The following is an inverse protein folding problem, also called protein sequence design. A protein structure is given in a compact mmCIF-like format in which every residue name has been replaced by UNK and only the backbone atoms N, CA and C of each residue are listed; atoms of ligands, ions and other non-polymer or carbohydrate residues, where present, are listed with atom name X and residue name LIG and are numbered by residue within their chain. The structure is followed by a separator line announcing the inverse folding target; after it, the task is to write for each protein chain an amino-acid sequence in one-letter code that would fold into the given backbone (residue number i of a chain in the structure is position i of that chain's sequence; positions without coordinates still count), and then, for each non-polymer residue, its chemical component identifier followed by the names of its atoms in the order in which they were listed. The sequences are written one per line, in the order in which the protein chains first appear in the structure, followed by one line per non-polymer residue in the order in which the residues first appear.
data_IF_842684801459
#
_entry.id   IF_842684801459
#
_cell.length_a   1.000
_cell.length_b   1.000
_cell.length_c   1.000
_cell.angle_alpha   90.00
_cell.angle_beta   90.00
_cell.angle_gamma   90.00
#
_symmetry.space_group_name_H-M   'P 1'
#
loop_
_entity.id
_entity.type
_entity.pdbx_description
1 polymer ?
#
# COMPACT_ATOMS: atom_id res chain seq x y z
N UNK A 1 -24.07 -32.72 -0.10
CA UNK A 1 -24.26 -32.69 1.38
C UNK A 1 -24.23 -31.26 1.71
N UNK A 2 -25.30 -31.09 2.42
CA UNK A 2 -25.49 -29.90 3.76
C UNK A 2 -24.10 -29.74 4.32
N UNK A 3 -23.08 -28.90 4.49
CA UNK A 3 -22.06 -29.00 5.45
C UNK A 3 -23.04 -28.95 7.21
N UNK A 4 -22.69 -29.45 7.88
CA UNK A 4 -23.78 -29.60 9.25
C UNK A 4 -22.75 -27.89 9.62
N UNK A 5 -23.46 -27.10 9.79
CA UNK A 5 -22.83 -25.81 10.59
C UNK A 5 -22.92 -26.26 11.65
N UNK A 6 -21.60 -26.09 12.23
CA UNK A 6 -20.64 -26.17 13.77
C UNK A 6 -21.84 -25.32 14.46
N UNK A 7 -22.19 -25.36 15.13
CA UNK A 7 -23.48 -24.71 15.99
C UNK A 7 -23.05 -24.23 17.22
N UNK A 8 -21.93 -25.08 17.93
CA UNK A 8 -21.22 -24.41 19.19
C UNK A 8 -20.43 -23.71 18.76
N UNK A 9 -19.42 -24.23 18.03
CA UNK A 9 -18.45 -22.91 17.45
C UNK A 9 -19.00 -21.47 16.87
N UNK A 10 -19.88 -21.62 16.34
CA UNK A 10 -20.48 -20.01 16.04
C UNK A 10 -21.25 -19.46 17.67
N UNK A 11 -21.66 -20.46 18.23
CA UNK A 11 -21.99 -19.93 19.67
C UNK A 11 -21.00 -19.47 20.60
N UNK A 12 -19.96 -19.94 20.31
CA UNK A 12 -18.51 -19.79 21.15
C UNK A 12 -18.47 -18.65 20.35
N UNK A 13 -17.99 -18.15 19.37
CA UNK A 13 -17.94 -16.87 18.50
C UNK A 13 -18.39 -16.34 19.22
N UNK A 14 -19.32 -15.72 19.12
CA UNK A 14 -20.76 -15.30 19.43
C UNK A 14 -20.75 -14.22 20.48
N UNK A 15 -20.36 -15.32 21.40
CA UNK A 15 -20.21 -15.27 22.89
C UNK A 15 -19.29 -14.59 22.73
N UNK A 16 -17.69 -15.17 22.21
CA UNK A 16 -16.40 -13.98 22.86
C UNK A 16 -16.99 -12.83 22.11
N UNK A 17 -17.66 -12.12 20.56
CA UNK A 17 -17.98 -10.96 20.73
C UNK A 17 -18.34 -10.28 21.23
N UNK A 18 -19.64 -10.67 21.48
CA UNK A 18 -20.83 -9.61 22.52
C UNK A 18 -19.69 -9.55 24.01
N UNK A 19 -19.03 -10.58 24.52
CA UNK A 19 -18.42 -9.91 25.46
C UNK A 19 -16.95 -9.12 25.41
N UNK A 20 -16.58 -9.12 24.55
CA UNK A 20 -15.25 -8.20 24.23
C UNK A 20 -16.09 -6.82 23.82
N UNK A 21 -17.23 -7.00 22.73
CA UNK A 21 -17.73 -5.82 22.35
C UNK A 21 -18.49 -4.76 23.60
N UNK A 22 -18.83 -6.10 24.87
CA UNK A 22 -19.40 -5.13 25.99
C UNK A 22 -18.27 -4.02 26.45
N UNK A 23 -16.99 -5.01 26.62
CA UNK A 23 -15.65 -4.33 27.62
C UNK A 23 -15.42 -2.80 26.42
N UNK A 24 -14.93 -3.06 25.14
CA UNK A 24 -14.80 -1.83 23.95
C UNK A 24 -15.39 -0.77 24.48
N UNK A 25 -17.17 -1.18 24.37
CA UNK A 25 -18.14 -0.32 24.34
C UNK A 25 -17.87 0.63 25.85
N UNK A 26 -18.01 -0.41 26.92
CA UNK A 26 -17.78 0.68 28.31
C UNK A 26 -16.66 1.78 28.45
N UNK A 27 -15.78 1.07 27.74
CA UNK A 27 -14.45 1.90 27.66
C UNK A 27 -14.58 3.40 26.85
N UNK A 28 -15.32 3.10 25.61
CA UNK A 28 -15.21 3.99 24.58
C UNK A 28 -16.48 4.92 25.52
N UNK A 29 -17.45 4.95 26.46
CA UNK A 29 -18.21 5.52 26.80
C UNK A 29 -17.27 6.22 28.14
N UNK A 30 -16.30 5.51 28.72
CA UNK A 30 -15.80 6.29 30.16
C UNK A 30 -14.54 7.12 29.44
N UNK A 31 -14.19 6.82 28.15
CA UNK A 31 -13.48 8.30 27.20
C UNK A 31 -14.38 9.43 26.65
N UNK A 32 -15.78 9.31 27.17
CA UNK A 32 -16.34 10.33 26.53
C UNK A 32 -17.29 10.24 24.69
N UNK A 33 -16.95 8.91 24.30
CA UNK A 33 -18.21 8.44 23.30
C UNK A 33 -19.62 8.67 23.79
N UNK A 34 -20.53 9.48 22.82
CA UNK A 34 -22.11 9.31 23.19
C UNK A 34 -22.29 7.35 22.91
N UNK A 35 -23.63 7.45 23.43
CA UNK A 35 -24.03 5.71 23.18
C UNK A 35 -24.16 5.05 22.23
N UNK A 36 -24.38 5.72 20.79
CA UNK A 36 -24.73 5.19 19.55
C UNK A 36 -23.46 4.92 18.86
N UNK A 37 -22.12 5.73 19.32
CA UNK A 37 -20.79 6.09 19.04
C UNK A 37 -20.27 4.63 19.39
N UNK A 38 -20.03 4.67 20.53
CA UNK A 38 -19.38 4.02 21.46
C UNK A 38 -19.26 2.65 20.44
N UNK A 39 -20.61 2.37 20.37
CA UNK A 39 -20.79 1.05 19.62
C UNK A 39 -20.07 0.63 18.39
N UNK A 40 -19.65 1.66 17.49
CA UNK A 40 -18.55 1.90 16.62
C UNK A 40 -17.12 1.61 16.89
N UNK A 41 -16.65 1.32 17.88
CA UNK A 41 -15.86 0.99 18.18
C UNK A 41 -15.05 -0.46 18.38
N UNK A 42 -15.97 -0.87 19.00
CA UNK A 42 -16.27 -2.99 18.69
C UNK A 42 -16.44 -3.04 17.21
N UNK A 43 -17.42 -2.54 16.54
CA UNK A 43 -17.60 -3.44 15.46
C UNK A 43 -16.61 -3.22 14.47
N UNK A 44 -15.51 -1.73 14.68
CA UNK A 44 -14.57 -1.38 14.20
C UNK A 44 -13.57 -2.56 13.97
N UNK A 45 -13.20 -2.93 15.49
CA UNK A 45 -11.93 -3.60 15.63
C UNK A 45 -12.53 -4.94 15.07
N UNK A 46 -13.92 -5.72 15.48
CA UNK A 46 -14.37 -6.86 14.67
C UNK A 46 -14.02 -7.14 13.41
N UNK A 47 -14.61 -6.35 12.71
CA UNK A 47 -14.39 -5.72 10.70
C UNK A 47 -13.05 -5.83 10.87
N UNK A 48 -12.24 -5.40 11.29
CA UNK A 48 -10.80 -5.46 11.17
C UNK A 48 -10.04 -7.26 11.27
N UNK A 49 -10.80 -7.63 12.60
CA UNK A 49 -9.97 -8.99 12.81
C UNK A 49 -10.45 -9.60 11.78
N UNK A 50 -12.30 -9.41 11.55
CA UNK A 50 -12.39 -11.01 10.63
C UNK A 50 -11.42 -10.75 9.37
N UNK A 51 -11.61 -9.47 8.64
CA UNK A 51 -10.70 -9.40 7.19
C UNK A 51 -9.09 -9.77 7.60
N UNK A 52 -9.01 -9.00 8.40
CA UNK A 52 -7.34 -9.73 8.82
C UNK A 52 -7.45 -11.75 8.90
N UNK A 53 -8.33 -11.97 9.55
CA UNK A 53 -8.54 -13.64 8.94
C UNK A 53 -8.63 -13.91 8.12
N UNK A 54 -9.90 -13.87 7.05
CA UNK A 54 -9.91 -13.71 6.57
C UNK A 54 -8.80 -13.67 5.02
N UNK A 55 -7.89 -13.04 5.34
CA UNK A 55 -6.57 -13.17 3.91
C UNK A 55 -5.37 -13.41 4.55
N UNK A 56 -5.69 -13.85 5.86
CA UNK A 56 -4.81 -14.13 7.28
C UNK A 56 -3.60 -13.11 7.27
N UNK A 57 -3.48 -12.27 6.72
CA UNK A 57 -2.49 -10.77 6.83
C UNK A 57 -3.25 -10.07 7.86
N UNK A 58 -2.05 -9.68 8.92
CA UNK A 58 -2.95 -8.64 9.82
C UNK A 58 -2.94 -9.11 11.10
N UNK A 59 -3.02 -10.16 11.26
CA UNK A 59 -3.36 -11.27 12.47
C UNK A 59 -2.99 -10.78 13.50
N UNK A 60 -1.53 -11.10 13.83
CA UNK A 60 -1.35 -10.55 14.92
C UNK A 60 -1.07 -9.01 15.40
N UNK A 61 -1.54 -8.44 14.47
CA UNK A 61 -1.41 -7.04 14.92
C UNK A 61 -2.98 -6.89 15.21
N UNK A 62 -4.04 -6.96 14.45
CA UNK A 62 -4.96 -7.75 14.94
C UNK A 62 -6.07 -8.05 16.79
N UNK A 63 -5.39 -9.55 16.88
CA UNK A 63 -5.13 -10.15 18.19
C UNK A 63 -4.56 -8.89 19.07
N UNK A 64 -3.25 -8.71 19.16
CA UNK A 64 -2.47 -7.75 20.06
C UNK A 64 -3.57 -6.52 20.31
N UNK A 65 -4.58 -5.48 19.00
CA UNK A 65 -5.02 -4.60 19.37
C UNK A 65 -6.49 -5.07 20.45
N UNK A 66 -7.12 -6.20 19.66
CA UNK A 66 -8.15 -6.73 20.92
C UNK A 66 -7.53 -6.72 22.24
N UNK A 67 -6.78 -7.36 22.06
CA UNK A 67 -6.08 -8.12 23.82
C UNK A 67 -5.80 -6.48 24.24
N UNK A 68 -5.28 -5.50 24.13
CA UNK A 68 -5.35 -4.10 24.83
C UNK A 68 -6.18 -3.30 25.10
N UNK A 69 -6.81 -3.20 23.96
CA UNK A 69 -8.70 -2.78 23.91
C UNK A 69 -9.33 -2.87 25.23
N UNK A 70 -9.05 -4.39 25.56
CA UNK A 70 -9.71 -4.93 26.48
C UNK A 70 -9.00 -5.33 27.52
N UNK A 71 -8.10 -5.29 27.95
CA UNK A 71 -7.25 -5.05 29.04
C UNK A 71 -7.22 -3.92 29.59
N UNK A 72 -7.37 -2.68 28.34
CA UNK A 72 -7.61 -1.35 28.95
C UNK A 72 -8.94 -1.26 29.50
N UNK A 73 -9.56 -1.21 28.74
CA UNK A 73 -11.27 -1.45 29.27
C UNK A 73 -11.40 -2.24 30.83
N UNK A 74 -10.93 -3.25 31.33
CA UNK A 74 -10.96 -3.70 32.48
C UNK A 74 -9.87 -3.27 33.74
N UNK A 75 -8.66 -2.49 32.81
CA UNK A 75 -8.55 -1.41 34.21
C UNK A 75 -9.00 -0.57 34.29
N UNK A 76 -9.14 0.18 33.51
CA UNK A 76 -10.17 1.26 33.38
C UNK A 76 -11.30 1.10 34.79
N UNK A 77 -12.23 0.09 34.01
CA UNK A 77 -13.51 -0.36 35.15
C UNK A 77 -12.86 -1.10 36.01
N UNK A 78 -11.57 -1.40 36.59
CA UNK A 78 -11.49 -1.56 38.04
C UNK A 78 -10.87 -0.83 38.74
N UNK A 79 -10.65 0.80 38.22
CA UNK A 79 -10.32 1.69 38.92
C UNK A 79 -8.55 1.83 38.75
N UNK A 80 -7.78 0.72 38.34
CA UNK A 80 -6.79 0.66 38.37
C UNK A 80 -5.55 1.51 37.38
N UNK A 81 -6.12 1.94 36.39
CA UNK A 81 -5.76 3.30 35.74
C UNK A 81 -6.91 4.46 35.54
N UNK A 82 -6.48 5.74 35.66
CA UNK A 82 -7.46 6.74 35.61
C UNK A 82 -7.56 6.82 33.69
N UNK A 83 -8.95 7.72 33.62
CA UNK A 83 -9.68 7.85 32.21
C UNK A 83 -8.50 9.17 32.03
N UNK A 84 -7.05 9.45 31.33
CA UNK A 84 -5.99 10.03 31.29
C UNK A 84 -6.58 10.59 29.46
N UNK A 85 -5.40 11.85 29.38
CA UNK A 85 -5.45 12.57 28.23
C UNK A 85 -4.58 11.14 26.66
N UNK A 86 -3.84 10.26 27.47
CA UNK A 86 -2.97 9.35 26.55
C UNK A 86 -4.17 8.60 26.37
N UNK A 87 -5.02 7.97 26.66
CA UNK A 87 -6.02 6.77 26.94
C UNK A 87 -7.15 7.30 25.73
N UNK A 88 -7.76 8.35 26.15
CA UNK A 88 -8.35 9.46 25.30
C UNK A 88 -8.50 9.11 23.63
N UNK A 89 -6.90 9.66 23.08
CA UNK A 89 -5.87 9.87 22.39
C UNK A 89 -5.91 8.57 21.97
N UNK A 90 -5.29 7.66 22.81
CA UNK A 90 -5.02 5.99 22.33
C UNK A 90 -6.11 5.53 21.59
N UNK A 91 -7.82 5.86 22.22
CA UNK A 91 -9.00 5.07 22.05
C UNK A 91 -9.66 5.48 20.79
N UNK A 92 -9.62 7.19 20.53
CA UNK A 92 -10.26 7.84 19.58
C UNK A 92 -9.18 7.48 18.90
N UNK A 93 -8.31 7.20 18.40
CA UNK A 93 -6.74 6.47 17.64
C UNK A 93 -7.65 5.45 16.85
N UNK A 94 -8.32 4.52 17.52
CA UNK A 94 -8.76 3.34 17.26
C UNK A 94 -9.83 3.50 15.86
N UNK A 95 -10.41 4.08 15.39
CA UNK A 95 -11.48 4.25 14.58
C UNK A 95 -10.54 4.62 13.15
N UNK A 96 -9.45 5.38 13.41
CA UNK A 96 -8.74 5.90 11.79
C UNK A 96 -7.40 4.98 11.81
N UNK A 97 -7.41 4.16 12.56
CA UNK A 97 -6.20 2.98 12.49
C UNK A 97 -7.00 1.99 12.05
N UNK A 98 -8.10 1.50 12.31
CA UNK A 98 -8.53 0.26 11.94
C UNK A 98 -8.97 0.46 10.54
N UNK A 99 -9.67 1.67 10.00
CA UNK A 99 -10.07 2.17 8.80
C UNK A 99 -8.31 2.45 8.07
N UNK A 100 -7.48 2.93 8.33
CA UNK A 100 -6.08 2.77 7.56
C UNK A 100 -5.78 1.05 7.39
N UNK A 101 -5.79 0.35 7.86
CA UNK A 101 -5.04 -0.60 8.68
C UNK A 101 -6.30 -1.96 7.22
N UNK A 102 -7.39 -1.37 7.46
CA UNK A 102 -8.35 -2.49 6.62
C UNK A 102 -8.17 -1.80 5.13
N UNK A 103 -7.67 -1.02 5.17
CA UNK A 103 -7.46 -0.02 3.31
C UNK A 103 -6.24 -0.64 3.07
N UNK A 104 -5.46 -0.80 3.74
CA UNK A 104 -3.71 -1.60 3.81
C UNK A 104 -4.01 -3.20 3.53
N UNK A 105 -5.16 -3.62 3.42
CA UNK A 105 -5.26 -5.20 3.57
C UNK A 105 -6.14 -4.98 2.07
N UNK A 106 -6.57 -3.92 1.86
CA UNK A 106 -7.55 -4.36 0.40
C UNK A 106 -6.20 -3.74 -0.96
N UNK A 107 -4.94 -3.38 -0.60
CA UNK A 107 -3.97 -3.44 -2.18
C UNK A 107 -3.13 -4.56 -1.64
N UNK A 108 -3.16 -4.87 -3.20
CA UNK A 108 -2.21 -6.13 -3.32
C UNK A 108 -0.77 -5.60 -3.12
N UNK A 109 0.09 -6.75 -2.25
CA UNK A 109 1.81 -6.22 -2.46
C UNK A 109 1.77 -6.21 -3.39
N UNK A 110 2.50 -5.16 -3.56
CA UNK A 110 3.26 -4.83 -4.75
C UNK A 110 4.51 -5.68 -4.86
N UNK A 111 4.56 -6.84 -6.00
CA UNK A 111 5.19 -7.86 -5.91
C UNK A 111 6.40 -7.21 -6.14
N UNK A 112 7.00 -8.26 -5.27
CA UNK A 112 8.80 -7.72 -5.21
C UNK A 112 9.12 -7.40 -6.40
N UNK A 113 10.29 -6.40 -6.28
CA UNK A 113 11.04 -6.58 -8.19
C UNK A 113 11.83 -7.95 -8.01
N UNK A 114 10.81 -7.99 -9.51
CA UNK A 114 11.64 -9.18 -10.18
C UNK A 114 12.82 -9.85 -10.01
N UNK A 115 13.47 -10.29 -9.91
CA UNK A 115 15.17 -11.00 -8.90
C UNK A 115 15.61 -10.07 -10.68
N UNK A 116 16.57 -9.38 -10.42
CA UNK A 116 17.30 -8.91 -11.42
C UNK A 116 18.30 -10.29 -11.91
N UNK A 117 17.95 -10.52 -12.94
CA UNK A 117 18.68 -11.54 -13.66
C UNK A 117 20.07 -10.90 -13.64
N UNK A 118 20.95 -12.01 -12.98
CA UNK A 118 22.44 -11.09 -12.98
C UNK A 118 23.08 -10.64 -14.04
N UNK A 119 23.01 -9.10 -13.96
CA UNK A 119 23.50 -8.23 -15.34
C UNK A 119 25.30 -9.72 -16.06
N UNK A 120 24.58 -9.63 -17.40
CA UNK A 120 25.65 -10.65 -17.82
C UNK A 120 27.65 -9.94 -17.71
N UNK A 121 28.42 -10.72 -16.88
CA UNK A 121 29.52 -10.34 -16.28
C UNK A 121 30.27 -9.83 -17.49
N UNK A 122 30.32 -8.12 -17.89
CA UNK A 122 30.97 -7.75 -18.64
C UNK A 122 32.03 -7.89 -18.55
N UNK A 123 33.17 -8.57 -19.31
CA UNK A 123 34.34 -8.65 -19.06
C UNK A 123 35.47 -7.76 -18.77
N UNK A 124 35.91 -7.30 -18.06
CA UNK A 124 36.86 -6.04 -17.43
C UNK A 124 37.91 -5.63 -18.71
N UNK A 125 37.68 -4.79 -19.33
CA UNK A 125 38.20 -4.26 -20.54
C UNK A 125 39.65 -4.29 -20.27
N UNK A 126 41.23 -4.66 -20.19
CA UNK A 126 42.26 -4.59 -20.47
C UNK A 126 42.70 -3.34 -21.29
N UNK A 127 43.32 -1.99 -20.54
CA UNK A 127 43.44 -0.95 -20.58
C UNK A 127 44.72 -0.91 -21.74
N UNK A 128 44.72 -0.55 -23.06
CA UNK A 128 45.58 -0.16 -23.79
C UNK A 128 46.14 0.98 -24.39
N UNK A 129 47.49 1.13 -24.48
CA UNK A 129 48.53 1.82 -24.32
C UNK A 129 47.94 2.50 -25.78
N UNK A 130 48.30 3.96 -26.06
CA UNK A 130 47.96 5.13 -27.50
C UNK A 130 49.01 4.85 -28.33
N UNK A 131 49.45 5.28 -29.38
CA UNK A 131 48.60 5.64 -30.14
C UNK A 131 48.94 5.69 -32.04
N UNK A 132 48.61 4.77 -32.89
CA UNK A 132 48.74 5.12 -34.55
C UNK A 132 47.63 5.63 -35.26
N UNK A 133 47.05 7.15 -35.71
CA UNK A 133 46.82 7.32 -36.74
C UNK A 133 45.33 6.74 -37.54
N UNK A 134 44.49 7.28 -37.79
CA UNK A 134 43.70 8.01 -38.87
C UNK A 134 42.97 7.31 -39.83
N UNK A 135 41.91 6.68 -40.57
CA UNK A 135 40.71 7.98 -40.41
C UNK A 135 39.43 7.51 -40.47
N UNK A 136 38.21 8.32 -40.05
CA UNK A 136 36.39 8.76 -40.26
C UNK A 136 36.22 6.85 -39.32
N UNK A 137 34.97 7.89 -38.33
CA UNK A 137 33.67 6.79 -38.85
C UNK A 137 33.26 7.58 -36.98
N UNK A 138 32.13 8.26 -37.53
CA UNK A 138 30.89 8.68 -36.56
C UNK A 138 30.77 8.26 -34.68
N UNK A 139 30.65 8.20 -33.61
CA UNK A 139 29.80 7.98 -32.49
C UNK A 139 29.17 6.53 -32.79
N UNK A 140 28.83 6.27 -31.93
CA UNK A 140 27.66 4.90 -31.69
C UNK A 140 25.99 5.43 -31.30
N UNK A 141 25.37 5.87 -32.21
CA UNK A 141 24.40 6.24 -31.30
C UNK A 141 23.39 5.13 -30.25
N UNK A 142 23.28 6.23 -29.07
CA UNK A 142 21.81 5.54 -28.29
C UNK A 142 20.77 4.84 -29.37
N UNK A 143 20.25 3.26 -28.97
CA UNK A 143 19.31 3.02 -29.59
C UNK A 143 18.00 3.58 -28.72
N UNK A 144 17.26 4.03 -30.36
CA UNK A 144 16.52 5.31 -30.06
C UNK A 144 14.88 4.01 -29.17
N UNK A 145 14.24 4.68 -28.22
CA UNK A 145 13.16 4.04 -27.94
C UNK A 145 12.57 3.78 -29.29
N UNK A 146 11.96 2.61 -29.78
CA UNK A 146 11.45 1.75 -30.79
C UNK A 146 9.82 2.90 -30.79
N UNK A 147 9.24 3.56 -29.92
CA UNK A 147 8.09 4.44 -30.21
C UNK A 147 8.43 5.87 -30.49
N UNK A 148 9.51 6.31 -30.53
CA UNK A 148 10.34 7.52 -31.08
C UNK A 148 9.59 7.98 -32.44
N UNK A 149 9.62 6.99 -33.41
CA UNK A 149 8.77 7.70 -34.58
C UNK A 149 7.27 8.08 -34.72
N UNK A 150 6.56 6.90 -33.57
CA UNK A 150 5.34 7.45 -33.69
C UNK A 150 4.98 9.17 -32.80
N UNK A 151 5.74 8.82 -31.45
CA UNK A 151 6.03 10.16 -30.98
C UNK A 151 6.61 11.32 -31.75
N UNK A 152 7.16 11.14 -32.61
CA UNK A 152 7.41 12.11 -33.77
C UNK A 152 6.57 12.35 -34.63
N UNK A 153 5.68 11.26 -35.48
CA UNK A 153 4.22 11.63 -36.41
C UNK A 153 3.61 12.46 -35.01
N UNK A 154 3.37 12.40 -34.06
CA UNK A 154 2.36 13.02 -32.98
C UNK A 154 2.45 14.71 -32.93
N UNK A 155 4.44 15.40 -32.92
CA UNK A 155 4.46 16.46 -32.71
C UNK A 155 4.62 17.22 -34.03
N UNK A 156 4.47 16.29 -35.29
CA UNK A 156 4.42 16.72 -36.18
C UNK A 156 3.26 17.06 -36.71
N UNK A 157 2.39 16.73 -36.74
CA UNK A 157 1.02 16.88 -36.34
C UNK A 157 0.38 17.75 -36.08
N UNK A 158 0.49 18.53 -34.32
CA UNK A 158 0.14 19.35 -33.78
C UNK A 158 1.11 21.05 -33.90
N UNK A 159 2.17 20.89 -34.31
CA UNK A 159 3.26 21.91 -34.60
C UNK A 159 3.81 22.42 -33.54
N UNK A 160 3.86 21.71 -32.20
CA UNK A 160 4.19 22.23 -31.17
C UNK A 160 4.68 20.61 -30.25
N UNK A 161 5.11 21.15 -29.21
CA UNK A 161 5.57 20.39 -28.28
C UNK A 161 4.46 19.09 -27.12
N UNK A 162 4.25 17.93 -27.73
CA UNK A 162 3.13 17.61 -27.41
C UNK A 162 3.25 17.30 -25.59
N UNK A 163 2.19 17.76 -24.30
CA UNK A 163 2.00 17.24 -23.37
C UNK A 163 1.88 15.70 -23.53
N UNK A 164 3.06 15.61 -21.45
CA UNK A 164 3.50 13.98 -21.04
C UNK A 164 1.62 13.40 -21.39
N UNK A 165 0.59 13.97 -20.91
CA UNK A 165 -0.38 13.50 -20.82
C UNK A 165 -1.11 12.68 -21.96
N UNK A 166 -0.60 13.25 -23.21
CA UNK A 166 -1.10 12.88 -24.78
C UNK A 166 -0.50 11.77 -24.34
N UNK A 167 0.82 12.10 -25.04
CA UNK A 167 1.83 11.06 -25.19
C UNK A 167 1.92 9.82 -24.13
N UNK A 168 1.18 9.59 -23.37
CA UNK A 168 0.74 8.59 -22.30
C UNK A 168 -0.81 7.98 -22.73
N UNK A 169 -1.28 8.57 -23.24
CA UNK A 169 -2.57 8.15 -23.82
C UNK A 169 -2.44 7.71 -25.16
N UNK A 170 -1.52 8.23 -25.98
CA UNK A 170 -1.77 7.53 -26.99
C UNK A 170 -0.90 6.51 -27.61
N UNK A 171 0.08 6.39 -26.29
CA UNK A 171 1.25 5.18 -27.07
C UNK A 171 0.82 3.88 -25.76
N UNK A 172 -0.03 4.53 -24.48
CA UNK A 172 -0.34 3.39 -23.78
C UNK A 172 1.23 3.31 -22.95
N UNK A 173 1.76 4.35 -22.32
CA UNK A 173 2.76 3.89 -21.84
C UNK A 173 3.04 4.72 -20.48
N UNK A 174 3.39 4.01 -19.28
CA UNK A 174 4.12 4.86 -18.46
C UNK A 174 4.64 6.64 -18.19
N UNK A 175 4.34 7.27 -17.21
CA UNK A 175 5.09 8.11 -17.01
C UNK A 175 6.23 8.49 -17.45
N UNK A 176 7.43 7.39 -16.66
CA UNK A 176 8.90 7.51 -17.29
C UNK A 176 8.92 7.75 -18.44
N UNK A 177 8.47 6.63 -18.96
CA UNK A 177 8.51 6.95 -20.28
C UNK A 177 8.47 7.68 -21.11
N UNK A 178 7.37 8.34 -21.22
CA UNK A 178 6.76 9.35 -21.96
C UNK A 178 7.97 10.08 -21.91
N UNK A 179 8.55 10.51 -20.69
CA UNK A 179 9.78 11.72 -19.86
C UNK A 179 10.79 11.80 -20.85
N UNK A 180 11.03 9.97 -21.18
CA UNK A 180 12.50 10.10 -21.73
C UNK A 180 12.16 10.16 -23.31
N UNK A 181 10.91 9.59 -23.64
CA UNK A 181 10.60 10.20 -25.05
C UNK A 181 10.28 11.54 -25.52
N UNK A 182 9.75 12.10 -24.40
CA UNK A 182 9.90 13.64 -24.52
C UNK A 182 11.15 14.29 -24.50
N UNK A 183 11.97 13.97 -24.09
CA UNK A 183 13.41 14.87 -23.74
C UNK A 183 14.50 14.10 -24.88
N UNK A 184 13.96 12.74 -25.91
CA UNK A 184 14.77 12.34 -26.94
C UNK A 184 14.24 13.66 -27.88
N UNK A 185 12.75 13.83 -28.41
CA UNK A 185 12.05 15.11 -28.99
C UNK A 185 12.97 15.96 -28.91
N UNK A 186 12.75 16.45 -27.65
CA UNK A 186 13.23 17.74 -27.38
C UNK A 186 14.90 17.99 -28.11
N UNK A 187 15.51 17.38 -28.01
CA UNK A 187 17.36 17.12 -28.19
C UNK A 187 17.16 17.07 -29.92
N UNK A 188 16.39 16.68 -30.46
CA UNK A 188 15.91 16.46 -31.84
C UNK A 188 15.29 17.66 -32.85
N UNK A 189 14.62 18.49 -32.09
CA UNK A 189 14.68 19.52 -32.47
C UNK A 189 15.73 20.98 -32.47
#
# INVERSE_FOLDING_TARGET
MAKKRDLLGSAALLAALIATASAEYELARAVGYGEWVAGCVPAALDVWCIRAFKVQRDVAAAVVALVLVNAAAHLVSADLIPVSVPLVIAVSAIAPLVLYRVHALHEPLSAPPAPQEPAPVVPEPQEPAKPVQTPTAAKPAHSADPLLPDARKLYAANGKPVPLRTLQAELRIGQSRAQRIRTALAATT
#
